data_IF_931880831586
#
_entry.id   IF_931880831586
#
_cell.length_a   1.000
_cell.length_b   1.000
_cell.length_c   1.000
_cell.angle_alpha   90.00
_cell.angle_beta   90.00
_cell.angle_gamma   90.00
#
_symmetry.space_group_name_H-M   'P 1'
#
loop_
_entity.id
_entity.type
_entity.pdbx_description
1 polymer ?
#
# COMPACT_ATOMS: atom_id res chain seq x y z
N UNK A 1 18.86 15.43 22.52
CA UNK A 1 19.79 16.12 21.15
C UNK A 1 21.38 15.82 21.91
N UNK A 2 21.08 16.82 23.08
CA UNK A 2 22.71 17.13 23.77
C UNK A 2 23.41 15.79 24.06
N UNK A 3 23.03 14.76 24.62
CA UNK A 3 23.46 13.43 24.95
C UNK A 3 23.82 12.69 23.48
N UNK A 4 23.27 12.78 22.68
CA UNK A 4 23.38 12.35 20.96
C UNK A 4 24.46 13.25 20.54
N UNK A 5 24.90 14.58 20.66
CA UNK A 5 25.90 15.67 20.25
C UNK A 5 27.29 14.92 20.82
N UNK A 6 27.11 14.71 22.59
CA UNK A 6 28.43 14.07 23.10
C UNK A 6 28.85 12.82 22.77
N UNK A 7 28.09 11.61 22.24
CA UNK A 7 28.07 10.43 21.55
C UNK A 7 29.16 11.13 20.05
N UNK A 8 28.19 11.64 19.84
CA UNK A 8 28.95 11.69 18.27
C UNK A 8 30.11 13.05 18.20
N UNK A 9 30.21 13.81 19.04
CA UNK A 9 31.85 14.42 18.87
C UNK A 9 33.02 13.12 20.19
N UNK A 10 32.39 12.08 20.53
CA UNK A 10 33.38 11.40 21.50
C UNK A 10 33.67 10.48 20.28
N UNK A 11 33.60 10.61 18.85
CA UNK A 11 34.23 9.71 17.77
C UNK A 11 33.37 9.07 17.75
N UNK A 12 31.62 8.60 18.29
CA UNK A 12 30.71 7.44 18.32
C UNK A 12 29.76 7.59 16.59
N UNK A 13 29.85 6.86 16.11
CA UNK A 13 28.88 7.10 14.94
C UNK A 13 27.37 6.34 15.47
N UNK A 14 26.63 7.65 15.42
CA UNK A 14 25.52 7.54 15.76
C UNK A 14 24.17 7.75 14.78
N UNK A 15 23.42 6.33 14.33
CA UNK A 15 22.59 6.62 13.23
C UNK A 15 21.66 6.24 14.03
N UNK A 16 20.26 7.08 13.59
CA UNK A 16 18.98 7.40 14.29
C UNK A 16 18.28 6.66 12.47
N UNK A 17 17.46 5.84 12.79
CA UNK A 17 16.24 4.89 12.03
C UNK A 17 14.93 5.15 11.92
N UNK A 18 14.47 6.02 11.53
CA UNK A 18 12.77 5.82 11.74
C UNK A 18 12.12 4.58 10.01
N UNK A 19 11.66 3.77 11.06
CA UNK A 19 11.25 2.72 10.22
C UNK A 19 9.74 3.18 9.57
N UNK A 20 9.77 3.61 8.74
CA UNK A 20 8.22 3.97 8.21
C UNK A 20 7.28 3.48 7.52
N UNK A 21 5.65 3.01 7.67
CA UNK A 21 5.26 2.24 7.39
C UNK A 21 3.80 3.03 6.70
N UNK A 22 2.78 2.93 5.63
CA UNK A 22 1.77 3.18 5.41
C UNK A 22 0.44 3.01 6.27
N UNK A 23 -0.21 3.95 6.38
CA UNK A 23 -1.50 3.46 7.30
C UNK A 23 -2.18 2.26 6.25
N UNK A 24 -1.92 2.30 5.45
CA UNK A 24 -2.65 1.37 4.89
C UNK A 24 -1.90 0.26 5.04
N UNK A 25 -0.81 -0.16 4.99
CA UNK A 25 0.35 -1.46 4.81
C UNK A 25 0.47 -1.74 6.47
N UNK A 26 -0.23 -0.57 7.55
CA UNK A 26 -0.11 -1.30 8.94
C UNK A 26 -1.42 -2.15 8.94
N UNK A 27 -2.77 -1.25 8.36
CA UNK A 27 -4.29 -2.24 8.68
C UNK A 27 -3.98 -3.73 7.89
N UNK A 28 -2.71 -3.38 7.13
CA UNK A 28 -2.80 -4.95 6.04
C UNK A 28 -2.17 -5.68 7.12
N UNK A 29 -1.04 -5.38 7.90
CA UNK A 29 -0.31 -6.68 8.45
C UNK A 29 -1.04 -6.65 9.88
N UNK A 30 -1.54 -5.68 10.58
CA UNK A 30 -2.83 -6.16 11.96
C UNK A 30 -3.69 -7.09 11.13
N UNK A 31 -4.31 -7.03 10.20
CA UNK A 31 -5.54 -7.73 9.72
C UNK A 31 -4.54 -9.23 9.69
N UNK A 32 -3.47 -9.11 8.75
CA UNK A 32 -3.04 -10.71 8.59
C UNK A 32 -2.34 -11.05 9.92
N UNK A 33 -1.77 -10.76 11.15
CA UNK A 33 -1.82 -10.77 12.40
C UNK A 33 -2.89 -11.73 12.81
N UNK A 34 -4.04 -10.52 12.68
CA UNK A 34 -5.62 -11.74 13.16
C UNK A 34 -5.83 -12.91 12.51
N UNK A 35 -5.31 -13.43 11.46
CA UNK A 35 -6.16 -13.97 10.63
C UNK A 35 -4.96 -15.56 10.70
N UNK A 36 -4.21 -14.94 10.20
CA UNK A 36 -2.71 -16.07 10.56
C UNK A 36 -2.20 -16.78 11.95
N UNK A 37 -2.13 -18.06 11.34
CA UNK A 37 -2.29 -18.58 13.08
C UNK A 37 -0.69 -18.09 13.13
N UNK A 38 0.52 -18.71 12.66
CA UNK A 38 1.71 -18.56 12.85
C UNK A 38 2.30 -16.78 12.89
N UNK A 39 1.54 -15.57 12.96
CA UNK A 39 1.56 -14.67 13.23
C UNK A 39 1.02 -14.13 14.19
N UNK A 40 -0.69 -14.61 14.86
CA UNK A 40 -1.08 -14.10 16.19
C UNK A 40 -0.16 -13.80 17.32
N UNK A 41 0.74 -14.43 17.50
CA UNK A 41 1.02 -14.00 18.93
C UNK A 41 2.27 -12.68 18.56
N UNK A 42 2.28 -12.44 17.65
CA UNK A 42 3.00 -10.82 17.05
C UNK A 42 1.36 -9.76 17.45
N UNK A 43 0.62 -10.09 17.68
CA UNK A 43 -0.63 -8.85 18.24
C UNK A 43 -0.65 -8.68 19.47
N UNK A 44 -0.53 -7.08 20.10
CA UNK A 44 -0.67 -7.21 21.35
C UNK A 44 -2.01 -6.54 21.47
N UNK A 45 -2.61 -6.26 22.50
CA UNK A 45 -3.54 -5.32 23.02
C UNK A 45 -2.94 -3.71 22.18
N UNK A 46 -2.28 -3.28 22.65
CA UNK A 46 -1.91 -2.17 22.19
C UNK A 46 -1.77 -1.81 20.97
N UNK A 47 -1.68 -2.96 20.30
CA UNK A 47 -1.64 -2.79 18.53
C UNK A 47 -3.11 -2.88 18.07
N UNK A 48 -4.34 -3.27 18.93
CA UNK A 48 -5.36 -2.98 18.23
C UNK A 48 -5.76 -1.62 18.62
N UNK A 49 -5.48 -1.20 19.93
CA UNK A 49 -5.81 0.04 20.33
C UNK A 49 -5.14 1.12 19.75
N UNK A 50 -4.24 0.98 18.74
CA UNK A 50 -3.33 1.83 18.21
C UNK A 50 -3.86 2.32 17.15
N UNK A 51 -4.55 1.10 16.16
CA UNK A 51 -5.23 1.56 14.70
C UNK A 51 -6.35 2.77 14.65
N UNK A 52 -7.00 3.43 15.47
CA UNK A 52 -7.73 4.56 15.68
C UNK A 52 -7.08 5.78 16.01
N UNK A 53 -5.16 5.76 16.58
CA UNK A 53 -4.46 6.45 17.05
C UNK A 53 -3.45 7.47 16.08
N UNK A 54 -3.74 7.00 15.05
CA UNK A 54 -2.69 7.39 13.90
C UNK A 54 -2.33 8.58 13.73
N UNK A 55 -3.56 9.21 14.04
CA UNK A 55 -3.09 11.00 13.49
C UNK A 55 -2.34 11.09 14.69
N UNK A 56 -2.36 10.38 16.19
CA UNK A 56 -1.71 10.80 17.56
C UNK A 56 -0.68 10.56 17.36
N UNK A 57 -0.15 9.38 16.83
CA UNK A 57 1.00 8.72 16.80
C UNK A 57 1.68 10.00 15.46
N UNK A 58 1.27 10.16 14.75
CA UNK A 58 1.53 10.89 13.55
C UNK A 58 2.32 12.73 14.04
N UNK A 59 1.36 13.45 14.80
CA UNK A 59 1.77 14.13 15.70
C UNK A 59 2.74 14.13 16.32
N UNK A 60 2.68 12.98 17.46
CA UNK A 60 3.93 12.92 18.25
C UNK A 60 5.26 12.41 17.27
N UNK A 61 5.53 11.23 16.36
CA UNK A 61 6.38 11.68 15.48
C UNK A 61 7.10 12.76 14.89
N UNK A 62 6.22 13.82 14.49
CA UNK A 62 6.55 15.24 14.18
C UNK A 62 7.08 16.02 14.90
N UNK A 63 6.42 15.97 15.87
CA UNK A 63 6.98 16.60 17.30
C UNK A 63 8.70 15.86 17.77
N UNK A 64 9.04 14.71 17.70
CA UNK A 64 10.14 14.23 18.01
C UNK A 64 10.92 14.68 17.13
N UNK A 65 10.73 14.72 15.80
CA UNK A 65 11.39 14.96 14.26
C UNK A 65 12.37 16.49 14.77
N UNK A 66 10.86 17.62 15.15
CA UNK A 66 11.21 18.91 15.44
C UNK A 66 12.10 19.06 16.27
N UNK A 67 12.34 18.19 17.71
CA UNK A 67 12.85 18.60 18.68
C UNK A 67 14.37 17.49 18.84
N UNK A 68 14.44 16.60 17.69
CA UNK A 68 15.47 15.77 17.62
C UNK A 68 16.36 15.65 16.50
N UNK A 69 16.04 16.14 15.25
CA UNK A 69 16.44 16.17 14.21
C UNK A 69 17.76 17.24 13.99
N UNK A 70 18.77 16.80 14.30
CA UNK A 70 19.63 17.52 14.64
C UNK A 70 20.76 17.86 12.90
N UNK A 71 21.71 18.72 13.06
CA UNK A 71 22.66 18.71 12.32
C UNK A 71 23.78 17.64 12.56
N UNK A 72 24.02 17.31 13.45
CA UNK A 72 25.54 16.61 13.93
C UNK A 72 24.64 14.98 13.87
N UNK A 73 23.36 15.25 14.57
CA UNK A 73 22.55 13.74 14.37
C UNK A 73 21.15 13.79 13.66
N UNK A 74 21.45 13.23 12.96
CA UNK A 74 20.11 13.22 11.86
C UNK A 74 19.27 12.22 12.11
N UNK A 75 17.67 12.59 11.79
CA UNK A 75 17.15 11.05 11.64
C UNK A 75 17.05 10.93 10.10
N UNK A 76 17.30 9.37 9.77
CA UNK A 76 16.54 8.40 8.24
C UNK A 76 15.58 8.01 9.25
N UNK A 77 14.94 8.26 7.72
CA UNK A 77 13.31 7.62 7.41
C UNK A 77 13.94 6.79 6.81
N UNK A 78 13.12 5.47 6.79
CA UNK A 78 13.40 4.36 5.58
C UNK A 78 11.89 3.69 5.86
N UNK A 79 11.58 3.81 4.16
CA UNK A 79 10.10 3.45 3.71
C UNK A 79 10.10 2.07 4.00
N UNK A 80 8.97 1.59 4.73
CA UNK A 80 9.28 0.01 5.19
C UNK A 80 8.05 -0.97 4.97
N UNK A 81 7.05 -0.33 3.70
CA UNK A 81 6.10 -1.23 3.12
C UNK A 81 6.74 -2.47 2.71
N UNK A 82 7.89 -2.33 1.92
CA UNK A 82 8.24 -3.44 1.18
C UNK A 82 9.38 -3.67 2.03
N UNK A 83 9.60 -4.81 3.26
CA UNK A 83 10.31 -5.18 4.09
C UNK A 83 11.57 -5.74 3.61
N UNK A 84 11.61 -6.24 2.56
CA UNK A 84 13.31 -6.57 1.89
C UNK A 84 14.15 -5.42 1.06
N UNK A 85 13.10 -4.40 0.64
CA UNK A 85 14.02 -3.18 0.12
C UNK A 85 14.20 -2.14 1.54
N UNK A 86 13.27 -2.43 2.43
CA UNK A 86 13.31 -1.24 3.70
C UNK A 86 15.24 -2.01 4.01
N UNK A 87 14.69 -3.27 4.18
CA UNK A 87 16.22 -4.08 5.23
C UNK A 87 17.44 -3.67 4.25
N UNK A 88 17.70 -3.86 3.26
CA UNK A 88 18.46 -3.89 1.92
C UNK A 88 18.92 -1.89 2.18
N UNK A 89 18.14 -1.24 2.19
CA UNK A 89 18.43 -0.02 1.36
C UNK A 89 19.24 0.81 3.50
N UNK A 90 18.90 0.04 3.98
CA UNK A 90 19.08 0.13 5.29
C UNK A 90 20.51 -0.34 5.81
N UNK A 91 20.67 -1.47 5.27
CA UNK A 91 22.21 -2.13 5.27
C UNK A 91 23.08 -1.45 4.69
N UNK A 92 22.90 -0.90 2.98
CA UNK A 92 23.85 -0.04 2.36
C UNK A 92 24.21 1.29 3.17
N UNK A 93 22.79 1.55 4.10
CA UNK A 93 23.06 3.00 4.83
C UNK A 93 24.02 2.94 5.19
N UNK A 94 24.22 2.07 6.24
CA UNK A 94 24.77 1.56 7.35
C UNK A 94 26.77 2.02 7.11
N UNK A 95 26.60 0.12 5.96
CA UNK A 95 27.96 0.41 5.00
C UNK A 95 28.34 1.53 4.45
N UNK A 96 27.49 2.33 3.85
CA UNK A 96 28.06 3.74 3.41
C UNK A 96 28.18 4.64 4.04
N UNK A 97 27.98 4.98 5.48
CA UNK A 97 28.11 5.90 6.36
C UNK A 97 29.44 5.56 7.18
N UNK A 98 29.49 4.37 7.89
CA UNK A 98 30.44 4.11 8.43
C UNK A 98 31.86 3.51 7.75
N UNK A 99 32.74 4.28 8.14
CA UNK A 99 34.22 3.98 7.24
C UNK A 99 34.51 2.32 7.99
N UNK A 100 35.17 1.28 7.00
CA UNK A 100 35.59 0.42 7.69
C UNK A 100 36.96 -0.17 6.57
N UNK A 101 37.77 -1.20 6.83
CA UNK A 101 38.48 -1.27 5.56
C UNK A 101 37.91 -2.69 4.84
N UNK A 102 38.29 -2.85 3.41
CA UNK A 102 38.23 -4.08 2.95
C UNK A 102 36.66 -3.64 2.08
N UNK A 103 36.15 -2.34 2.57
CA UNK A 103 34.99 -2.15 1.86
C UNK A 103 35.03 -2.32 0.30
N UNK A 104 33.92 -2.74 -0.21
CA UNK A 104 33.59 -3.04 -1.65
C UNK A 104 32.27 -2.62 -1.74
N UNK A 105 32.85 -0.83 -2.93
CA UNK A 105 31.24 -0.44 -3.23
C UNK A 105 30.93 -1.04 -4.36
N UNK A 106 31.08 -1.99 -5.07
CA UNK A 106 29.98 -2.63 -6.27
C UNK A 106 29.37 -3.43 -5.55
N UNK A 107 30.14 -4.01 -4.33
CA UNK A 107 28.83 -5.35 -3.82
C UNK A 107 27.87 -4.35 -2.56
N UNK A 108 28.21 -3.58 -2.22
CA UNK A 108 27.65 -2.57 -1.15
C UNK A 108 26.36 -1.98 -2.12
N UNK A 109 26.50 -1.10 -3.01
CA UNK A 109 26.37 -0.68 -3.72
C UNK A 109 25.50 0.66 -3.12
N UNK A 110 24.90 1.18 -4.04
CA UNK A 110 24.45 2.83 -3.85
C UNK A 110 22.68 2.38 -2.89
N UNK A 111 22.50 3.58 -1.91
CA UNK A 111 21.51 3.53 -1.24
C UNK A 111 19.96 3.85 -2.37
N UNK A 112 18.91 3.36 -1.91
CA UNK A 112 17.69 3.95 -3.08
C UNK A 112 17.52 5.15 -2.14
N UNK A 113 17.29 6.36 -3.17
CA UNK A 113 16.87 7.74 -2.07
C UNK A 113 14.79 7.63 -2.26
N UNK A 114 15.17 6.60 -3.01
CA UNK A 114 13.12 6.58 -2.81
C UNK A 114 12.64 5.73 -1.72
N UNK A 115 13.73 4.98 -0.96
CA UNK A 115 13.54 4.28 0.06
C UNK A 115 13.76 4.83 1.51
N UNK A 116 15.53 5.60 1.26
CA UNK A 116 15.86 5.96 2.56
C UNK A 116 16.02 7.77 2.30
N UNK A 117 16.19 8.24 3.21
CA UNK A 117 15.57 9.91 2.88
C UNK A 117 16.01 10.41 4.41
N UNK A 118 16.48 11.88 4.28
CA UNK A 118 16.45 12.68 5.65
C UNK A 118 14.81 12.62 6.17
N UNK A 119 14.47 12.80 7.39
CA UNK A 119 12.90 13.34 8.01
C UNK A 119 12.52 14.77 7.18
N UNK A 120 12.96 15.33 6.92
CA UNK A 120 12.94 17.34 6.79
C UNK A 120 12.56 16.73 5.18
N UNK A 121 13.46 16.04 4.57
CA UNK A 121 13.20 15.69 2.87
C UNK A 121 12.00 15.46 3.03
N UNK A 122 11.90 14.06 3.65
CA UNK A 122 10.60 13.49 3.50
C UNK A 122 9.47 13.79 3.88
N UNK A 123 9.14 14.27 4.77
CA UNK A 123 8.14 15.39 5.11
C UNK A 123 7.75 16.25 4.36
N UNK A 124 8.88 17.22 3.69
CA UNK A 124 8.50 18.19 2.51
C UNK A 124 7.81 17.54 0.98
N UNK A 125 8.16 16.44 1.01
CA UNK A 125 7.77 15.34 -0.57
C UNK A 125 6.34 14.94 0.13
N UNK A 126 6.19 14.82 1.43
CA UNK A 126 4.39 14.08 1.99
C UNK A 126 3.61 15.38 1.48
N UNK A 127 4.12 16.57 2.09
CA UNK A 127 2.91 17.71 2.33
C UNK A 127 2.72 17.84 0.51
N UNK A 128 3.60 18.51 -0.07
CA UNK A 128 4.27 18.54 -1.48
C UNK A 128 2.91 17.35 -2.16
N UNK A 129 3.30 16.05 -1.94
CA UNK A 129 2.00 14.90 -3.03
C UNK A 129 0.97 15.14 -1.79
N UNK A 130 0.38 15.97 -0.48
CA UNK A 130 -0.98 16.05 -0.19
C UNK A 130 -1.74 17.23 -1.24
N UNK A 131 -0.94 17.98 -0.81
CA UNK A 131 -1.17 19.48 -1.77
C UNK A 131 -1.69 19.06 -3.24
N UNK A 132 -0.81 18.00 -4.04
CA UNK A 132 -1.06 17.68 -5.11
C UNK A 132 -2.50 17.27 -5.65
N UNK A 133 -2.74 16.41 -4.38
CA UNK A 133 -3.56 15.01 -4.76
C UNK A 133 -5.02 15.98 -4.18
N UNK A 134 -5.37 17.22 -3.16
CA UNK A 134 -5.87 17.92 -2.78
C UNK A 134 -6.51 19.20 -4.01
N UNK A 135 -5.42 19.34 -4.72
CA UNK A 135 -5.94 20.22 -5.92
C UNK A 135 -6.21 19.57 -6.97
N UNK A 136 -5.78 17.93 -7.25
CA UNK A 136 -6.49 17.56 -8.40
C UNK A 136 -7.91 16.85 -7.67
N UNK A 137 -8.24 16.50 -6.73
CA UNK A 137 -9.51 16.56 -5.93
C UNK A 137 -10.26 17.75 -6.70
N UNK A 138 -9.71 18.33 -5.95
CA UNK A 138 -10.97 20.31 -6.20
C UNK A 138 -11.00 20.23 -7.81
N UNK A 139 -10.12 19.85 -8.66
CA UNK A 139 -10.41 20.23 -10.08
C UNK A 139 -11.55 18.85 -10.49
N UNK A 140 -11.27 17.72 -10.06
CA UNK A 140 -12.38 16.76 -10.30
C UNK A 140 -13.97 17.03 -10.08
N UNK A 141 -13.88 17.41 -8.65
CA UNK A 141 -15.14 18.44 -8.45
C UNK A 141 -15.55 18.99 -8.86
N UNK A 142 -15.01 19.92 -9.53
CA UNK A 142 -15.16 21.26 -10.19
C UNK A 142 -15.36 20.60 -11.76
N UNK A 143 -15.27 19.53 -12.55
CA UNK A 143 -15.51 19.14 -13.71
C UNK A 143 -16.92 18.35 -13.80
N UNK A 144 -17.15 17.70 -12.67
CA UNK A 144 -18.04 16.61 -12.47
C UNK A 144 -19.37 18.22 -12.11
N UNK A 145 -19.33 19.48 -11.37
CA UNK A 145 -20.02 19.89 -11.01
C UNK A 145 -20.50 21.16 -12.18
N UNK A 146 -19.40 21.01 -13.28
CA UNK A 146 -19.66 21.56 -14.32
C UNK A 146 -20.70 21.08 -15.59
N UNK A 147 -20.68 19.44 -15.53
CA UNK A 147 -20.87 18.40 -16.41
C UNK A 147 -22.63 18.21 -15.70
N UNK A 148 -22.76 18.32 -14.49
CA UNK A 148 -23.80 17.96 -14.06
C UNK A 148 -24.87 19.71 -14.18
N UNK A 149 -24.47 20.68 -14.67
CA UNK A 149 -25.22 21.96 -15.01
C UNK A 149 -25.21 22.32 -16.50
N UNK A 150 -25.24 20.88 -17.58
CA UNK A 150 -25.26 21.50 -18.88
C UNK A 150 -26.60 21.17 -18.67
N UNK A 151 -27.89 22.15 -19.08
CA UNK A 151 -28.94 22.18 -19.42
C UNK A 151 -29.68 21.07 -20.08
N UNK A 152 -30.37 20.16 -20.36
CA UNK A 152 -30.98 19.23 -20.49
C UNK A 152 -31.96 20.29 -21.73
N UNK A 153 -31.38 20.73 -22.19
CA UNK A 153 -32.56 21.37 -23.75
C UNK A 153 -31.91 20.75 -24.96
N UNK A 154 -32.81 19.69 -25.32
CA UNK A 154 -32.97 19.29 -26.53
C UNK A 154 -33.54 17.78 -27.07
N UNK A 155 -34.80 17.61 -26.29
CA UNK A 155 -35.30 16.23 -27.23
C UNK A 155 -36.71 16.22 -26.81
N UNK A 156 -37.43 17.21 -26.70
CA UNK A 156 -39.18 17.44 -26.44
C UNK A 156 -39.24 18.04 -28.35
N UNK A 157 -38.80 17.43 -29.20
CA UNK A 157 -39.66 17.76 -30.56
C UNK A 157 -39.52 16.95 -31.78
N UNK A 158 -39.68 15.64 -31.30
CA UNK A 158 -39.26 14.51 -32.12
C UNK A 158 -40.58 13.31 -32.10
N UNK A 159 -41.83 13.37 -31.26
CA UNK A 159 -42.75 12.49 -31.00
C UNK A 159 -44.04 13.13 -31.29
N UNK A 160 -44.25 13.40 -32.59
CA UNK A 160 -45.52 14.02 -32.54
C UNK A 160 -45.81 14.02 -34.04
N UNK A 161 -45.14 13.24 -34.75
CA UNK A 161 -45.46 12.79 -35.94
C UNK A 161 -45.50 11.51 -36.70
N UNK A 162 -45.67 10.04 -35.98
CA UNK A 162 -45.83 9.46 -36.80
C UNK A 162 -46.96 8.14 -35.75
N UNK A 163 -47.99 8.73 -35.40
CA UNK A 163 -48.93 7.87 -35.61
C UNK A 163 -50.38 8.22 -36.12
N UNK A 164 -50.22 7.43 -37.01
CA UNK A 164 -51.25 7.34 -38.15
C UNK A 164 -50.56 6.55 -39.24
N UNK A 165 -50.67 5.20 -39.10
CA UNK A 165 -51.00 4.32 -40.42
C UNK A 165 -50.58 2.69 -39.57
N UNK A 166 -51.05 2.31 -39.17
CA UNK A 166 -51.18 0.71 -39.68
C UNK A 166 -51.43 -0.27 -38.70
N UNK A 167 -53.03 -0.06 -38.15
CA UNK A 167 -53.85 -0.93 -38.35
C UNK A 167 -53.73 -2.45 -39.17
N UNK A 168 -53.86 -3.56 -39.01
CA UNK A 168 -53.95 -4.43 -39.51
C UNK A 168 -52.58 -5.56 -40.03
N UNK A 169 -52.93 -6.59 -38.60
CA UNK A 169 -52.64 -7.84 -39.37
C UNK A 169 -52.65 -8.93 -38.49
N UNK A 170 -52.69 -9.53 -38.44
CA UNK A 170 -53.10 -11.14 -37.32
C UNK A 170 -51.97 -11.78 -37.66
N UNK A 171 -52.17 -12.56 -36.13
CA UNK A 171 -51.39 -13.81 -36.50
C UNK A 171 -50.27 -14.85 -36.51
N UNK A 172 -49.61 -15.21 -36.02
CA UNK A 172 -49.38 -16.85 -35.82
C UNK A 172 -47.97 -16.72 -35.14
N UNK A 173 -48.41 -17.92 -33.92
CA UNK A 173 -47.73 -18.19 -33.09
C UNK A 173 -47.11 -19.77 -33.60
N UNK A 174 -45.97 -20.19 -33.73
CA UNK A 174 -46.01 -21.08 -32.71
C UNK A 174 -44.99 -21.66 -31.37
N UNK A 175 -45.89 -22.36 -30.51
CA UNK A 175 -44.77 -23.04 -29.46
C UNK A 175 -43.68 -24.11 -30.00
N UNK A 176 -43.33 -24.63 -28.57
CA UNK A 176 -41.62 -24.89 -28.54
C UNK A 176 -41.42 -26.42 -28.91
N UNK A 177 -39.89 -26.71 -28.51
CA UNK A 177 -39.29 -28.13 -28.76
C UNK A 177 -38.36 -28.01 -27.68
N UNK A 178 -38.70 -28.89 -26.71
CA UNK A 178 -38.11 -29.69 -26.22
C UNK A 178 -37.08 -30.80 -26.69
N UNK A 179 -35.97 -31.06 -26.29
CA UNK A 179 -35.36 -32.29 -26.13
C UNK A 179 -33.71 -31.82 -25.29
N UNK A 180 -33.51 -32.72 -24.18
CA UNK A 180 -33.34 -33.76 -23.84
C UNK A 180 -31.91 -34.25 -23.68
N UNK A 181 -31.37 -34.64 -23.12
CA UNK A 181 -30.58 -35.58 -22.18
C UNK A 181 -28.95 -35.53 -23.26
N UNK A 182 -28.10 -36.00 -22.79
CA UNK A 182 -27.71 -36.87 -21.73
C UNK A 182 -26.14 -36.82 -21.01
N UNK A 183 -26.00 -36.65 -19.86
CA UNK A 183 -25.20 -37.50 -19.12
C UNK A 183 -24.21 -38.53 -19.65
N UNK A 184 -23.29 -38.75 -19.51
CA UNK A 184 -22.23 -39.56 -18.57
C UNK A 184 -20.82 -39.47 -18.58
N UNK A 185 -20.90 -39.43 -16.76
CA UNK A 185 -19.87 -40.70 -16.77
C UNK A 185 -18.64 -41.19 -17.06
N UNK A 186 -17.90 -40.67 -16.38
CA UNK A 186 -16.96 -42.18 -15.09
C UNK A 186 -15.35 -41.36 -15.17
N UNK A 187 -15.06 -41.44 -13.60
CA UNK A 187 -14.35 -42.68 -12.94
C UNK A 187 -13.02 -42.08 -12.81
N UNK A 188 -12.59 -41.97 -11.92
CA UNK A 188 -11.84 -42.79 -11.01
C UNK A 188 -10.46 -43.26 -11.09
N UNK A 189 -9.82 -43.03 -9.90
CA UNK A 189 -9.20 -43.97 -8.94
C UNK A 189 -7.51 -43.65 -9.78
N UNK A 190 -6.62 -43.69 -8.48
CA UNK A 190 -6.36 -44.47 -7.66
C UNK A 190 -4.95 -44.59 -7.68
N UNK A 191 -4.80 -43.97 -5.78
CA UNK A 191 -3.65 -44.90 -5.05
C UNK A 191 -2.09 -44.70 -5.62
N UNK A 192 -1.74 -44.55 -4.39
CA UNK A 192 -0.20 -45.12 -3.76
C UNK A 192 0.53 -44.27 -2.60
N UNK A 193 0.77 -44.20 -1.93
CA UNK A 193 1.75 -44.85 -0.85
C UNK A 193 3.13 -45.56 -1.13
N UNK A 194 3.89 -44.94 -0.73
CA UNK A 194 4.95 -45.61 -0.27
C UNK A 194 5.47 -44.79 0.86
N UNK A 195 6.09 -45.45 1.96
CA UNK A 195 6.37 -45.57 3.28
C UNK A 195 7.92 -45.49 3.36
N UNK A 196 8.69 -45.09 4.27
CA UNK A 196 9.78 -45.46 4.69
C UNK A 196 11.05 -45.00 4.34
N UNK A 197 12.11 -44.42 5.12
CA UNK A 197 13.08 -44.89 6.08
C UNK A 197 14.00 -43.47 6.31
N UNK A 198 13.73 -43.47 7.51
CA UNK A 198 14.88 -43.46 8.65
C UNK A 198 16.47 -43.43 8.44
N UNK A 199 16.78 -42.87 9.38
CA UNK A 199 17.71 -42.95 9.80
C UNK A 199 19.51 -42.24 9.73
N UNK A 200 19.94 -41.66 10.34
CA UNK A 200 20.91 -41.37 11.25
C UNK A 200 22.14 -40.47 10.39
N UNK A 201 22.80 -39.77 10.64
CA UNK A 201 23.66 -38.81 11.42
C UNK A 201 24.03 -37.48 11.72
#
# INVERSE_FOLDING_TARGET
>A
PEFERFLVHSGIYLIKFWFSVSREEQRKRFKERQVHPLKRWKLSPVDLASLDKWDDYTKAKEAMFEKTDTVECPWTVVKSDDKKRARLNAMRYVLNTIPYEGRDDKMVGPVDPLIVGRATAMNEAAESLKALRSLRERQLQGMMAADSQKPKSRSRKAKAKTASKKKTAAAKSPEPREASLEATHASAASNKTVEKSASLS
#
